data_IF_992260417962
#
_entry.id   IF_992260417962
#
_cell.length_a   1.000
_cell.length_b   1.000
_cell.length_c   1.000
_cell.angle_alpha   90.00
_cell.angle_beta   90.00
_cell.angle_gamma   90.00
#
_symmetry.space_group_name_H-M   'P 1'
#
loop_
_entity.id
_entity.type
_entity.pdbx_description
1 polymer ?
#
# COMPACT_ATOMS: atom_id res chain seq x y z
N UNK A 1 24.74 57.67 -26.66
CA UNK A 1 24.15 58.55 -27.72
C UNK A 1 22.64 58.12 -27.58
N UNK A 2 21.26 58.79 -26.98
CA UNK A 2 21.18 60.51 -27.33
C UNK A 2 20.46 60.83 -26.46
N UNK A 3 20.78 62.04 -26.71
CA UNK A 3 19.41 63.64 -25.62
C UNK A 3 18.76 63.71 -26.15
N UNK A 4 17.73 63.37 -25.85
CA UNK A 4 16.12 64.49 -25.73
C UNK A 4 15.87 65.53 -25.72
N UNK A 5 15.40 66.80 -26.20
CA UNK A 5 15.99 67.96 -26.37
C UNK A 5 14.88 68.29 -25.50
N UNK A 6 15.15 69.02 -24.52
CA UNK A 6 14.35 70.10 -23.66
C UNK A 6 13.37 71.11 -24.72
N UNK A 7 12.15 70.95 -24.72
CA UNK A 7 11.27 71.84 -25.88
C UNK A 7 10.77 72.80 -24.68
N UNK A 8 10.87 73.73 -24.81
CA UNK A 8 10.49 75.33 -23.74
C UNK A 8 8.84 75.40 -24.33
N UNK A 9 8.01 75.13 -22.85
CA UNK A 9 7.09 75.00 -22.52
C UNK A 9 6.38 76.24 -23.70
N UNK A 10 5.37 76.32 -24.56
CA UNK A 10 4.30 77.23 -25.22
C UNK A 10 3.70 78.16 -24.49
N UNK A 11 3.71 78.90 -24.54
CA UNK A 11 2.59 80.22 -24.24
C UNK A 11 0.96 79.70 -24.14
N UNK A 12 0.99 78.70 -25.25
CA UNK A 12 -0.55 78.63 -25.83
C UNK A 12 -1.30 77.55 -24.81
N UNK A 13 -0.34 76.91 -23.83
CA UNK A 13 -1.03 76.12 -22.70
C UNK A 13 -1.76 76.53 -21.96
N UNK A 14 -1.95 77.96 -21.70
CA UNK A 14 -2.46 78.29 -20.46
C UNK A 14 -3.82 79.10 -21.03
N UNK A 15 -4.48 78.63 -22.25
CA UNK A 15 -5.43 79.68 -22.69
C UNK A 15 -6.86 79.43 -22.43
N UNK A 16 -7.37 79.98 -21.16
CA UNK A 16 -8.42 79.68 -20.33
C UNK A 16 -9.69 80.94 -21.18
N UNK A 17 -9.11 81.45 -22.16
CA UNK A 17 -10.01 82.58 -22.98
C UNK A 17 -10.95 82.28 -24.54
N UNK A 18 -10.86 80.73 -24.44
CA UNK A 18 -11.82 80.36 -25.48
C UNK A 18 -13.47 79.94 -25.18
N UNK A 19 -13.73 80.52 -23.85
CA UNK A 19 -15.43 80.51 -23.76
C UNK A 19 -15.96 81.57 -24.34
N UNK A 20 -16.68 81.21 -25.60
CA UNK A 20 -17.56 82.31 -26.20
C UNK A 20 -18.64 82.67 -25.62
N UNK A 21 -19.13 83.52 -24.62
CA UNK A 21 -20.05 84.09 -23.58
C UNK A 21 -20.32 85.61 -24.93
N UNK A 22 -21.62 84.71 -25.94
CA UNK A 22 -22.11 85.77 -26.32
C UNK A 22 -22.67 86.64 -25.78
N UNK A 23 -22.90 88.30 -26.46
CA UNK A 23 -23.13 89.50 -25.85
C UNK A 23 -24.10 89.67 -24.69
N UNK A 24 -24.56 88.66 -24.17
CA UNK A 24 -25.86 88.76 -23.04
C UNK A 24 -25.48 88.65 -21.81
N UNK A 25 -24.48 88.19 -21.28
CA UNK A 25 -24.15 87.66 -19.82
C UNK A 25 -23.34 88.88 -19.25
N UNK A 26 -23.85 89.34 -17.78
CA UNK A 26 -23.05 90.45 -17.49
C UNK A 26 -21.71 89.76 -17.37
N UNK A 27 -20.53 90.99 -16.88
CA UNK A 27 -19.16 90.47 -16.43
C UNK A 27 -19.05 89.47 -15.48
N UNK A 28 -19.78 90.09 -14.26
CA UNK A 28 -19.09 89.36 -13.08
C UNK A 28 -20.03 87.78 -12.93
N UNK A 29 -21.26 87.60 -13.57
CA UNK A 29 -21.77 86.24 -14.04
C UNK A 29 -20.79 85.69 -14.67
N UNK A 30 -20.09 86.39 -15.71
CA UNK A 30 -19.12 85.37 -16.46
C UNK A 30 -17.90 85.55 -15.64
N UNK A 31 -17.47 85.98 -14.85
CA UNK A 31 -16.38 85.63 -14.05
C UNK A 31 -16.86 84.63 -12.98
N UNK A 32 -17.66 84.35 -12.73
CA UNK A 32 -18.58 83.07 -11.68
C UNK A 32 -18.54 81.78 -12.27
N UNK A 33 -18.87 81.97 -13.55
CA UNK A 33 -18.97 80.74 -14.39
C UNK A 33 -17.78 80.40 -14.71
N UNK A 34 -16.78 81.28 -15.43
CA UNK A 34 -15.32 80.74 -15.30
C UNK A 34 -14.67 80.25 -14.17
N UNK A 35 -14.62 80.60 -13.01
CA UNK A 35 -14.62 80.56 -11.71
C UNK A 35 -15.14 78.82 -11.68
N UNK A 36 -16.53 78.87 -11.40
CA UNK A 36 -16.77 77.33 -11.63
C UNK A 36 -16.71 76.11 -12.05
N UNK A 37 -16.56 76.58 -13.69
CA UNK A 37 -15.79 75.78 -14.49
C UNK A 37 -14.25 75.29 -14.29
N UNK A 38 -13.72 76.55 -13.74
CA UNK A 38 -12.32 75.77 -13.35
C UNK A 38 -12.17 75.38 -11.90
N UNK A 39 -12.88 75.12 -11.37
CA UNK A 39 -13.37 74.51 -10.00
C UNK A 39 -13.83 73.12 -10.56
N UNK A 40 -14.67 72.87 -11.54
CA UNK A 40 -15.35 71.40 -11.54
C UNK A 40 -14.26 70.73 -12.41
N UNK A 41 -13.01 71.42 -13.42
CA UNK A 41 -12.24 70.86 -14.29
C UNK A 41 -10.93 70.21 -13.41
N UNK A 42 -10.59 71.51 -11.87
CA UNK A 42 -9.90 70.92 -10.83
C UNK A 42 -10.71 69.24 -10.30
N UNK A 43 -11.61 69.36 -10.17
CA UNK A 43 -12.34 68.36 -9.39
C UNK A 43 -12.31 66.98 -10.38
N UNK A 44 -12.26 67.12 -11.60
CA UNK A 44 -12.28 66.02 -12.50
C UNK A 44 -11.07 65.72 -13.03
N UNK A 45 -10.04 66.13 -12.91
CA UNK A 45 -8.76 65.93 -13.25
C UNK A 45 -8.18 65.46 -12.01
N UNK A 46 -8.27 65.67 -10.39
CA UNK A 46 -8.22 65.06 -9.41
C UNK A 46 -8.61 63.62 -9.12
N UNK A 47 -10.22 63.90 -9.58
CA UNK A 47 -10.48 62.29 -9.58
C UNK A 47 -10.33 61.56 -10.95
N UNK A 48 -9.49 61.92 -12.38
CA UNK A 48 -8.84 61.70 -12.99
C UNK A 48 -8.01 60.92 -12.91
N UNK A 49 -6.92 61.37 -11.87
CA UNK A 49 -5.38 60.59 -11.38
C UNK A 49 -6.14 59.74 -10.02
N UNK A 50 -6.56 59.96 -9.37
CA UNK A 50 -7.64 59.05 -8.26
C UNK A 50 -7.75 57.37 -8.85
N UNK A 51 -8.78 57.85 -10.26
CA UNK A 51 -9.27 56.29 -11.13
C UNK A 51 -7.85 55.82 -11.80
N UNK A 52 -6.64 56.74 -12.56
CA UNK A 52 -5.60 56.20 -12.58
C UNK A 52 -5.01 55.08 -11.31
N UNK A 53 -4.78 56.22 -10.40
CA UNK A 53 -3.68 55.64 -8.97
C UNK A 53 -4.65 54.22 -8.54
N UNK A 54 -6.10 53.81 -8.51
CA UNK A 54 -6.85 52.56 -8.06
C UNK A 54 -6.37 52.11 -8.93
N UNK A 55 -6.92 52.14 -10.74
CA UNK A 55 -6.19 50.95 -11.78
C UNK A 55 -5.04 50.64 -11.74
N UNK A 56 -3.72 51.26 -11.23
CA UNK A 56 -2.65 51.14 -11.43
C UNK A 56 -2.45 49.81 -9.96
N UNK A 57 -3.22 50.19 -9.17
CA UNK A 57 -2.68 49.08 -7.54
C UNK A 57 -3.48 48.00 -8.01
N UNK A 58 -4.65 48.33 -8.84
CA UNK A 58 -5.38 46.81 -8.57
C UNK A 58 -4.68 46.11 -9.86
N UNK A 59 -4.11 46.37 -10.92
CA UNK A 59 -3.09 45.93 -11.83
C UNK A 59 -1.95 45.42 -11.37
N UNK A 60 -1.28 45.99 -10.26
CA UNK A 60 -0.24 45.66 -8.92
C UNK A 60 -0.49 44.44 -8.23
N UNK A 61 -2.01 44.61 -8.12
CA UNK A 61 -2.30 43.70 -6.70
C UNK A 61 -1.98 42.66 -6.60
N UNK A 62 -1.42 41.98 -7.67
CA UNK A 62 -0.74 40.26 -7.29
C UNK A 62 0.84 40.27 -7.21
N UNK A 63 1.04 41.36 -6.97
CA UNK A 63 2.43 41.45 -6.81
C UNK A 63 2.61 42.03 -5.44
N UNK A 64 2.59 43.19 -5.46
CA UNK A 64 2.09 44.28 -4.46
C UNK A 64 1.09 43.72 -2.94
N UNK A 65 0.23 43.47 -3.32
CA UNK A 65 -0.78 43.64 -2.27
C UNK A 65 -0.51 42.49 -1.49
N UNK A 66 -0.08 42.29 -0.12
CA UNK A 66 -0.12 41.13 0.84
C UNK A 66 -0.96 40.00 1.13
N UNK A 67 -2.23 39.95 0.57
CA UNK A 67 -3.31 39.53 0.62
C UNK A 67 -3.40 38.30 -0.85
N UNK A 68 -2.38 39.01 -1.78
CA UNK A 68 -2.62 37.63 -2.96
C UNK A 68 -1.37 37.43 -2.73
N UNK A 69 -0.39 37.91 -2.44
CA UNK A 69 0.70 37.71 -2.24
C UNK A 69 0.97 35.90 -0.96
N UNK A 70 0.57 36.63 -0.04
CA UNK A 70 -0.01 35.50 0.47
C UNK A 70 -0.55 33.56 0.51
N UNK A 71 -1.59 34.37 -0.48
CA UNK A 71 -2.17 33.42 -1.32
C UNK A 71 -1.09 32.33 -1.76
N UNK A 72 -0.38 33.09 -2.69
CA UNK A 72 0.19 32.31 -3.55
C UNK A 72 1.84 32.19 -3.00
N UNK A 73 2.44 32.95 -1.94
CA UNK A 73 2.79 32.06 -0.60
C UNK A 73 2.61 30.42 -0.20
N UNK A 74 1.40 30.43 0.03
CA UNK A 74 0.82 29.53 0.61
C UNK A 74 0.67 28.38 -0.21
N UNK A 75 0.05 28.46 -1.43
CA UNK A 75 0.40 27.56 -2.74
C UNK A 75 1.60 26.92 -3.07
N UNK A 76 3.04 28.14 -2.74
CA UNK A 76 4.04 27.25 -3.63
C UNK A 76 4.53 26.62 -1.91
N UNK A 77 4.79 26.95 -1.13
CA UNK A 77 4.61 26.28 0.03
C UNK A 77 4.01 25.46 0.94
N UNK A 78 2.73 25.14 0.21
CA UNK A 78 2.29 23.72 0.05
C UNK A 78 3.16 22.40 -0.86
N UNK A 79 2.97 22.88 -2.41
CA UNK A 79 3.95 22.21 -3.20
C UNK A 79 5.26 21.87 -2.63
N UNK A 80 5.85 23.27 -1.82
CA UNK A 80 7.52 22.70 -1.61
C UNK A 80 7.32 21.75 -0.72
N UNK A 81 6.46 21.81 0.12
CA UNK A 81 6.45 20.60 1.61
C UNK A 81 5.98 18.71 0.72
N UNK A 82 5.09 19.01 -0.18
CA UNK A 82 4.72 18.00 -0.96
C UNK A 82 6.21 17.65 -1.75
N UNK A 83 6.73 18.03 -2.20
CA UNK A 83 8.33 17.69 -3.01
C UNK A 83 8.84 17.32 -1.97
N UNK A 84 9.18 17.73 -1.20
CA UNK A 84 10.08 17.36 0.57
C UNK A 84 9.81 16.18 0.94
N UNK A 85 8.24 16.34 0.94
CA UNK A 85 7.99 14.40 1.35
C UNK A 85 7.93 13.95 0.58
N UNK A 86 8.03 13.98 -1.12
CA UNK A 86 8.52 13.14 -1.68
C UNK A 86 9.28 12.26 -2.14
N UNK A 87 10.88 13.29 -1.73
CA UNK A 87 12.11 13.52 -1.64
C UNK A 87 12.76 12.54 -0.15
N UNK A 88 11.69 12.38 0.78
CA UNK A 88 12.02 11.80 2.17
C UNK A 88 11.48 10.63 1.82
N UNK A 89 11.15 10.45 1.05
CA UNK A 89 10.00 8.95 0.96
C UNK A 89 10.82 8.21 -0.77
N UNK A 90 11.37 8.68 -1.07
CA UNK A 90 12.09 8.02 -2.12
C UNK A 90 13.45 7.86 -1.45
N UNK A 91 14.14 9.10 -0.22
CA UNK A 91 15.46 8.68 -0.05
C UNK A 91 15.40 6.77 0.80
N UNK A 92 14.23 6.98 1.66
CA UNK A 92 13.47 5.75 2.25
C UNK A 92 13.50 4.79 1.48
N UNK A 93 13.02 4.38 0.47
CA UNK A 93 12.72 3.80 -0.71
C UNK A 93 14.26 3.34 -1.40
N UNK A 94 14.54 4.21 -1.41
CA UNK A 94 16.18 4.07 -1.83
C UNK A 94 16.72 2.75 -1.14
N UNK A 95 16.85 3.41 0.50
CA UNK A 95 17.79 3.15 1.88
C UNK A 95 16.85 1.68 1.73
N UNK A 96 15.39 1.25 1.80
CA UNK A 96 14.87 -0.30 1.78
C UNK A 96 15.54 -0.95 0.64
N UNK A 97 15.59 -0.61 -0.79
CA UNK A 97 15.94 -1.38 -1.77
C UNK A 97 17.25 -1.89 -1.80
N UNK A 98 18.20 -0.73 -1.18
CA UNK A 98 19.90 -0.61 -1.17
C UNK A 98 19.86 -1.96 -0.22
N UNK A 99 19.03 -1.62 0.78
CA UNK A 99 19.10 -2.66 2.50
C UNK A 99 19.02 -4.30 1.68
N UNK A 100 20.26 -4.96 1.62
CA UNK A 100 20.26 -6.34 1.14
C UNK A 100 18.87 -6.81 1.54
N UNK A 101 17.55 -7.95 1.01
CA UNK A 101 16.68 -8.47 1.10
C UNK A 101 17.05 -10.09 2.54
N UNK A 102 18.34 -9.75 2.55
CA UNK A 102 18.97 -10.69 4.26
C UNK A 102 18.25 -10.40 5.49
N UNK A 103 17.34 -9.87 5.48
CA UNK A 103 16.83 -9.22 6.75
C UNK A 103 15.55 -10.42 6.83
N UNK A 104 15.35 -10.88 5.72
CA UNK A 104 14.88 -12.27 5.61
C UNK A 104 15.91 -13.61 6.11
N UNK A 105 16.95 -13.60 5.37
CA UNK A 105 18.13 -13.99 6.41
C UNK A 105 18.06 -14.29 7.15
N UNK A 106 19.04 -15.12 8.35
CA UNK A 106 20.11 -15.06 9.21
C UNK A 106 20.91 -13.90 9.25
N UNK A 107 21.85 -12.99 9.52
CA UNK A 107 23.07 -12.61 9.20
C UNK A 107 23.79 -13.62 9.54
N UNK A 108 24.50 -14.34 8.78
CA UNK A 108 25.55 -15.04 8.31
C UNK A 108 26.49 -14.28 7.68
N UNK A 109 27.77 -14.45 8.82
CA UNK A 109 29.17 -14.11 8.61
C UNK A 109 29.43 -14.85 7.29
N UNK A 110 30.41 -13.99 6.68
CA UNK A 110 30.70 -14.03 5.14
C UNK A 110 31.30 -15.39 5.26
N UNK A 111 32.42 -15.90 6.53
CA UNK A 111 33.12 -17.17 6.74
C UNK A 111 32.60 -18.20 7.01
N UNK A 112 30.91 -18.19 7.45
CA UNK A 112 30.58 -18.91 8.15
C UNK A 112 29.08 -19.52 6.53
N UNK A 113 29.03 -19.12 5.39
CA UNK A 113 27.75 -19.11 4.63
C UNK A 113 28.57 -20.47 4.09
N UNK A 114 29.38 -20.83 3.79
CA UNK A 114 29.80 -22.55 3.14
C UNK A 114 29.32 -23.30 3.96
N UNK A 115 29.89 -23.28 5.43
CA UNK A 115 29.48 -24.51 6.51
C UNK A 115 27.80 -24.39 6.47
N UNK A 116 26.98 -23.07 6.63
CA UNK A 116 25.68 -23.12 6.84
C UNK A 116 24.64 -23.79 5.44
N UNK A 117 25.36 -23.20 4.25
CA UNK A 117 25.36 -23.75 2.48
C UNK A 117 25.05 -25.12 2.74
N UNK A 118 26.27 -25.78 3.35
CA UNK A 118 26.11 -27.47 3.50
C UNK A 118 25.65 -27.91 4.60
N UNK A 119 25.33 -27.42 5.56
CA UNK A 119 24.69 -27.73 7.42
C UNK A 119 22.96 -27.79 6.69
N UNK A 120 22.87 -26.48 6.69
CA UNK A 120 21.11 -26.58 5.90
C UNK A 120 20.13 -27.61 5.55
N UNK A 121 20.84 -27.69 4.06
CA UNK A 121 19.95 -29.12 3.27
C UNK A 121 19.69 -30.71 3.94
N UNK A 122 21.21 -30.89 4.88
CA UNK A 122 21.59 -31.66 5.41
C UNK A 122 20.16 -32.00 6.64
N UNK A 123 20.24 -30.81 7.77
CA UNK A 123 18.92 -30.13 8.84
C UNK A 123 18.07 -30.78 8.25
N UNK A 124 17.16 -29.73 6.98
CA UNK A 124 16.05 -30.60 6.09
C UNK A 124 15.69 -31.80 6.00
N UNK A 125 17.05 -32.38 5.16
CA UNK A 125 17.01 -33.90 5.26
C UNK A 125 16.67 -34.56 6.20
N UNK A 126 17.21 -34.20 6.86
CA UNK A 126 17.37 -35.04 8.16
C UNK A 126 16.00 -34.90 9.60
N UNK A 127 14.89 -33.48 9.30
CA UNK A 127 13.90 -33.23 9.88
C UNK A 127 12.75 -34.34 9.23
N UNK A 128 13.25 -34.25 7.45
CA UNK A 128 12.06 -35.10 6.89
C UNK A 128 12.31 -36.65 7.40
N UNK A 129 13.20 -37.24 7.33
CA UNK A 129 13.68 -38.77 7.55
C UNK A 129 13.35 -38.98 8.89
N UNK A 130 12.95 -37.94 9.95
CA UNK A 130 13.06 -37.73 11.58
C UNK A 130 11.14 -38.27 11.23
N UNK A 131 10.72 -37.35 10.40
CA UNK A 131 9.42 -37.14 10.49
C UNK A 131 8.40 -38.27 10.12
N UNK A 132 9.48 -38.73 8.67
CA UNK A 132 8.83 -40.22 8.26
C UNK A 132 9.08 -41.25 9.29
N UNK A 133 10.05 -41.60 10.01
CA UNK A 133 10.22 -42.08 10.88
C UNK A 133 9.44 -42.39 12.18
N UNK A 134 8.82 -41.21 12.73
CA UNK A 134 7.98 -41.00 13.99
C UNK A 134 6.90 -41.20 13.13
N UNK A 135 6.43 -41.10 12.10
CA UNK A 135 5.38 -42.38 11.44
C UNK A 135 5.15 -43.39 11.52
N UNK A 136 6.49 -44.00 11.15
CA UNK A 136 6.35 -45.60 11.13
C UNK A 136 6.29 -46.56 12.69
N UNK A 137 6.70 -45.68 13.68
CA UNK A 137 6.82 -45.48 15.04
C UNK A 137 5.50 -45.76 15.33
N UNK A 138 4.75 -44.82 14.88
CA UNK A 138 3.26 -44.51 15.29
C UNK A 138 2.47 -45.67 14.71
N UNK A 139 2.64 -46.24 13.68
CA UNK A 139 2.14 -47.46 13.35
C UNK A 139 2.01 -48.93 13.64
N UNK A 140 3.37 -48.87 14.84
CA UNK A 140 3.55 -50.15 15.12
C UNK A 140 2.36 -50.74 16.49
N UNK A 141 1.84 -50.05 16.88
CA UNK A 141 0.53 -50.31 18.17
C UNK A 141 0.14 -50.60 17.18
N UNK A 142 -0.77 -50.58 15.84
CA UNK A 142 -1.64 -50.91 14.90
C UNK A 142 -1.43 -51.84 14.62
N UNK A 143 -0.12 -52.17 13.90
CA UNK A 143 0.29 -53.77 13.25
C UNK A 143 0.47 -54.72 14.94
N UNK A 144 0.59 -54.22 15.76
CA UNK A 144 0.72 -55.50 16.69
C UNK A 144 -0.48 -55.74 17.46
N UNK A 145 -1.56 -54.72 17.87
CA UNK A 145 -2.67 -54.71 17.67
C UNK A 145 -3.46 -55.76 16.62
N UNK A 146 -3.43 -56.04 15.49
CA UNK A 146 -3.50 -56.87 14.44
C UNK A 146 -2.68 -58.44 14.36
N UNK A 147 -1.82 -58.02 14.47
CA UNK A 147 -1.07 -59.62 15.47
C UNK A 147 -1.74 -60.48 16.02
N UNK A 148 -2.31 -59.56 17.68
CA UNK A 148 -2.26 -60.14 18.73
C UNK A 148 -4.38 -60.77 18.42
N UNK A 149 -4.84 -60.17 18.03
CA UNK A 149 -6.56 -60.34 17.00
C UNK A 149 -6.06 -61.82 16.31
N UNK A 150 -5.18 -62.19 15.02
CA UNK A 150 -4.77 -62.76 14.54
C UNK A 150 -4.23 -64.32 15.10
N UNK A 151 -3.59 -63.86 15.87
CA UNK A 151 -2.59 -64.57 17.02
C UNK A 151 -4.21 -65.77 18.11
N UNK A 152 -5.47 -65.01 18.44
CA UNK A 152 -6.75 -65.21 18.96
C UNK A 152 -7.38 -66.01 18.05
N UNK A 153 -7.60 -65.59 16.76
CA UNK A 153 -8.37 -66.61 15.79
C UNK A 153 -7.48 -67.68 15.59
N UNK A 154 -6.01 -67.60 15.79
CA UNK A 154 -5.50 -69.28 15.17
C UNK A 154 -5.69 -70.07 16.06
N UNK A 155 -5.64 -69.29 18.02
CA UNK A 155 -5.65 -70.56 18.97
C UNK A 155 -7.19 -70.84 18.78
N UNK A 156 -8.24 -70.15 18.34
CA UNK A 156 -9.74 -70.73 18.29
C UNK A 156 -9.49 -71.90 17.01
N UNK A 157 -8.93 -71.36 16.06
CA UNK A 157 -9.15 -72.47 15.12
C UNK A 157 -8.36 -73.90 15.38
N UNK A 158 -7.29 -73.73 15.83
CA UNK A 158 -7.03 -75.00 16.71
C UNK A 158 -7.43 -75.53 17.62
N UNK A 159 -8.45 -75.24 18.18
CA UNK A 159 -9.17 -75.33 19.39
C UNK A 159 -10.60 -76.27 18.59
N UNK A 160 -11.11 -75.74 17.71
CA UNK A 160 -11.88 -76.32 16.81
C UNK A 160 -11.22 -77.19 15.70
N UNK A 161 -10.11 -77.76 15.54
CA UNK A 161 -9.84 -78.50 14.83
C UNK A 161 -9.68 -79.74 15.73
N UNK A 162 -8.83 -79.25 16.96
CA UNK A 162 -8.88 -80.42 17.92
C UNK A 162 -11.05 -81.09 18.29
N UNK A 163 -11.57 -80.83 18.63
CA UNK A 163 -12.38 -80.96 18.54
C UNK A 163 -13.15 -81.83 17.76
N UNK A 164 -12.92 -81.45 16.18
CA UNK A 164 -13.41 -82.17 15.17
C UNK A 164 -12.43 -83.18 14.93
N UNK A 165 -11.47 -83.63 15.23
CA UNK A 165 -10.15 -84.76 15.44
C UNK A 165 -10.98 -85.35 16.22
N UNK A 166 -11.19 -85.58 17.98
CA UNK A 166 -12.17 -86.05 18.86
C UNK A 166 -13.55 -86.77 18.30
N UNK A 167 -13.83 -86.08 17.53
CA UNK A 167 -15.20 -86.82 16.89
C UNK A 167 -14.79 -87.40 16.06
N UNK A 168 -13.92 -87.32 14.70
CA UNK A 168 -13.64 -88.19 13.84
C UNK A 168 -12.91 -89.55 14.60
N UNK A 169 -12.26 -89.64 15.64
CA UNK A 169 -11.66 -90.65 16.90
C UNK A 169 -13.33 -91.39 16.92
N UNK A 170 -14.36 -90.88 17.38
CA UNK A 170 -15.17 -91.09 17.89
C UNK A 170 -16.22 -91.81 17.09
N UNK A 171 -16.09 -91.33 16.09
CA UNK A 171 -16.71 -91.95 14.51
C UNK A 171 -16.41 -93.45 13.93
N UNK A 172 -14.71 -93.42 14.40
CA UNK A 172 -14.15 -94.69 13.89
C UNK A 172 -14.01 -95.42 14.48
N UNK A 173 -13.93 -94.87 16.08
CA UNK A 173 -14.19 -96.43 17.23
C UNK A 173 -15.55 -96.89 17.42
N UNK A 174 -16.34 -96.15 16.93
CA UNK A 174 -18.19 -96.40 16.81
C UNK A 174 -17.74 -97.98 15.33
N UNK A 175 -17.32 -97.35 14.43
CA UNK A 175 -17.27 -98.14 13.28
C UNK A 175 -16.72 -99.69 13.16
N UNK A 176 -15.40 -99.61 13.72
CA UNK A 176 -14.72 -100.53 14.53
C UNK A 176 -15.50 -101.59 15.22
N UNK A 177 -16.84 -100.98 16.38
CA UNK A 177 -17.40 -102.00 16.97
C UNK A 177 -18.54 -102.48 16.06
N UNK A 178 -19.13 -101.42 15.02
CA UNK A 178 -20.04 -102.13 14.18
C UNK A 178 -19.59 -103.36 13.30
N UNK A 179 -18.38 -103.44 13.24
CA UNK A 179 -17.59 -104.53 12.48
C UNK A 179 -17.55 -105.41 13.38
N UNK A 180 -17.07 -105.69 14.34
CA UNK A 180 -16.22 -106.76 15.15
C UNK A 180 -17.84 -107.53 15.49
N UNK A 181 -18.67 -106.62 15.69
CA UNK A 181 -19.87 -107.03 15.98
C UNK A 181 -20.70 -108.05 15.10
N UNK A 182 -20.57 -107.37 13.74
CA UNK A 182 -20.86 -108.69 12.60
C UNK A 182 -19.86 -109.77 12.65
N UNK A 183 -18.87 -109.67 12.72
CA UNK A 183 -17.98 -110.70 12.81
C UNK A 183 -17.98 -111.93 13.89
N UNK A 184 -18.64 -111.42 14.95
CA UNK A 184 -19.38 -112.49 15.85
C UNK A 184 -20.47 -112.88 15.01
N UNK A 185 -21.30 -112.42 14.41
CA UNK A 185 -22.48 -112.79 14.36
C UNK A 185 -22.30 -114.19 12.76
N UNK A 186 -21.06 -113.89 12.52
CA UNK A 186 -20.80 -114.56 11.03
C UNK A 186 -20.12 -115.81 11.58
N UNK A 187 -19.42 -116.20 12.89
CA UNK A 187 -18.77 -117.09 13.36
C UNK A 187 -19.91 -118.26 13.67
N UNK A 188 -21.18 -118.30 13.75
CA UNK A 188 -22.23 -119.14 14.22
C UNK A 188 -22.80 -119.97 13.31
#
# INVERSE_FOLDING_TARGET
>A
MSRLPFSPVKQDTLDLNKVEFGNTVPFVERFRLIDEISHTRAELEQKSLELKLLKLQNATADIAHPVCLAEKYNRLQSMNSHLEAILQETVLLKLRLVQPICHQCLPVEANCHRYVSEILPMMVNFIEKLDSNLELINTIPQVTKKVKIMENLVAKMVSEILELKELLELIMRWREQQKTGLEHLGSK
#
